data_IF_762476982850
#
_entry.id   IF_762476982850
#
_cell.length_a   1.000
_cell.length_b   1.000
_cell.length_c   1.000
_cell.angle_alpha   90.00
_cell.angle_beta   90.00
_cell.angle_gamma   90.00
#
_symmetry.space_group_name_H-M   'P 1'
#
loop_
_entity.id
_entity.type
_entity.pdbx_description
1 polymer ?
#
# COMPACT_ATOMS: atom_id res chain seq x y z
N UNK A 1 -4.65 2.93 -15.62
CA UNK A 1 -3.49 3.78 -14.94
C UNK A 1 -2.85 4.43 -16.07
N UNK A 2 -2.62 6.10 -16.07
CA UNK A 2 -1.64 6.71 -17.15
C UNK A 2 -0.61 6.94 -16.19
N UNK A 3 -0.44 6.71 -14.94
CA UNK A 3 1.22 6.64 -14.54
C UNK A 3 1.25 5.19 -13.75
N UNK A 4 1.47 4.38 -14.26
CA UNK A 4 1.49 3.10 -13.69
C UNK A 4 3.20 2.74 -13.68
N UNK A 5 3.97 3.46 -14.17
CA UNK A 5 5.22 3.06 -14.61
C UNK A 5 5.84 4.15 -13.24
N UNK A 6 5.30 5.22 -13.31
CA UNK A 6 6.12 6.33 -12.66
C UNK A 6 5.54 6.24 -10.74
N UNK A 7 4.50 5.14 -10.79
CA UNK A 7 4.57 4.62 -9.60
C UNK A 7 4.86 3.84 -8.91
N UNK A 8 5.71 3.17 -9.95
CA UNK A 8 6.66 1.98 -9.77
C UNK A 8 8.02 2.51 -9.37
N UNK A 9 8.50 3.24 -10.12
CA UNK A 9 9.75 4.48 -9.83
C UNK A 9 10.14 5.02 -8.91
N UNK A 10 8.99 5.32 -8.02
CA UNK A 10 8.91 5.83 -7.00
C UNK A 10 9.04 5.43 -5.63
N UNK A 11 8.92 3.96 -5.42
CA UNK A 11 8.85 3.42 -4.39
C UNK A 11 7.51 2.82 -4.27
N UNK A 12 6.31 2.65 -5.37
CA UNK A 12 5.15 2.56 -4.65
C UNK A 12 5.26 0.66 -4.69
N UNK A 13 5.67 0.40 -5.06
CA UNK A 13 5.73 -1.31 -5.13
C UNK A 13 5.93 -1.89 -3.59
N UNK A 14 5.64 -3.05 -3.06
CA UNK A 14 5.87 -3.60 -1.61
C UNK A 14 7.04 -4.39 -1.95
N UNK A 15 7.62 -4.81 -2.98
CA UNK A 15 8.55 -5.43 -3.17
C UNK A 15 9.96 -4.85 -4.41
N UNK A 16 10.15 -3.28 -4.02
CA UNK A 16 11.13 -2.57 -4.45
C UNK A 16 11.09 -1.35 -3.65
N UNK A 17 12.35 -0.43 -3.76
CA UNK A 17 12.67 0.86 -3.45
C UNK A 17 12.28 1.24 -4.54
N UNK A 18 12.20 2.55 -3.94
CA UNK A 18 12.44 3.70 -4.87
C UNK A 18 13.86 3.69 -5.95
N UNK A 19 13.68 4.37 -6.97
CA UNK A 19 14.49 4.28 -8.17
C UNK A 19 14.96 2.70 -8.59
N UNK A 20 13.65 2.04 -8.74
CA UNK A 20 13.91 0.26 -8.31
C UNK A 20 15.19 -0.35 -7.90
N UNK A 21 15.58 0.19 -7.00
CA UNK A 21 16.65 -0.38 -5.96
C UNK A 21 16.05 -1.91 -5.20
N UNK A 22 17.14 -3.17 -5.35
CA UNK A 22 15.89 -4.41 -5.13
C UNK A 22 16.55 -4.36 -3.18
N UNK A 23 16.01 -5.31 -2.74
CA UNK A 23 16.22 -5.21 -1.27
C UNK A 23 16.89 -6.54 -1.34
N UNK A 24 17.79 -7.15 -1.98
CA UNK A 24 18.47 -7.86 -2.17
C UNK A 24 20.20 -7.20 -2.57
N UNK A 25 20.02 -5.62 -2.83
CA UNK A 25 20.86 -5.13 -2.87
C UNK A 25 21.13 -3.87 -2.03
N UNK A 26 22.43 -4.56 -0.80
CA UNK A 26 22.36 -3.38 0.44
C UNK A 26 23.17 -2.15 0.11
N UNK A 27 23.67 -1.88 -1.37
CA UNK A 27 23.91 -0.50 -2.16
C UNK A 27 22.67 -0.23 -2.21
N UNK A 28 21.97 -0.56 -3.30
CA UNK A 28 20.32 0.09 -3.51
C UNK A 28 19.74 0.74 -2.58
N UNK A 29 19.62 -0.05 -1.11
CA UNK A 29 19.24 0.38 0.00
C UNK A 29 19.70 1.34 1.01
N UNK A 30 21.12 1.30 0.95
CA UNK A 30 21.97 2.79 1.13
C UNK A 30 21.67 3.77 0.67
N UNK A 31 21.80 3.81 -0.53
CA UNK A 31 21.72 5.02 -1.43
C UNK A 31 20.39 5.81 -1.59
N UNK A 32 18.62 4.99 -1.08
CA UNK A 32 18.16 5.59 -1.14
C UNK A 32 17.98 5.69 0.62
N UNK A 33 18.24 4.97 1.26
CA UNK A 33 18.01 5.79 2.82
C UNK A 33 19.26 7.33 2.96
N UNK A 34 20.42 7.31 2.05
CA UNK A 34 21.23 8.30 2.05
C UNK A 34 20.31 9.91 1.45
N UNK A 35 19.75 9.55 0.54
CA UNK A 35 19.32 10.61 -0.34
C UNK A 35 18.11 11.14 0.49
N UNK A 36 17.19 10.31 1.01
CA UNK A 36 16.20 10.89 1.88
C UNK A 36 15.88 10.99 3.29
N UNK A 37 17.56 10.49 3.34
CA UNK A 37 17.88 11.25 4.98
C UNK A 37 17.35 10.55 6.09
N UNK A 38 16.47 9.05 5.75
CA UNK A 38 15.61 8.45 6.22
C UNK A 38 16.48 7.51 7.40
N UNK A 39 16.19 7.95 8.74
CA UNK A 39 16.80 7.35 9.60
C UNK A 39 16.01 5.72 10.05
N UNK A 40 15.29 5.58 9.36
CA UNK A 40 15.47 3.95 9.41
C UNK A 40 13.98 4.10 8.10
N UNK A 41 14.99 2.73 7.06
CA UNK A 41 13.94 2.11 5.98
C UNK A 41 14.14 0.96 6.13
N UNK A 42 13.39 0.44 5.36
CA UNK A 42 12.90 -1.45 5.25
C UNK A 42 14.01 -1.43 4.42
N UNK A 43 14.76 -2.62 5.21
CA UNK A 43 15.12 -4.04 4.67
C UNK A 43 14.44 -5.02 4.18
N UNK A 44 13.37 -5.26 3.61
CA UNK A 44 12.82 -6.59 2.95
C UNK A 44 11.43 -6.40 2.87
N UNK A 45 11.17 -6.87 1.40
CA UNK A 45 9.58 -6.52 0.74
C UNK A 45 8.57 -6.90 2.01
N UNK A 46 7.90 -5.84 1.55
CA UNK A 46 5.95 -5.86 2.00
C UNK A 46 5.26 -6.72 1.42
N UNK A 47 4.06 -6.76 2.53
CA UNK A 47 2.89 -7.64 2.08
C UNK A 47 2.25 -6.85 0.67
N UNK A 48 2.24 -7.67 -0.30
CA UNK A 48 1.99 -7.45 -1.75
C UNK A 48 -0.08 -7.42 -1.54
N UNK A 49 -0.42 -6.90 -2.09
CA UNK A 49 -2.03 -6.43 -2.45
C UNK A 49 -3.04 -7.58 -1.35
N UNK A 50 -3.13 -8.53 -1.62
CA UNK A 50 -4.15 -9.69 -1.58
C UNK A 50 -3.84 -10.10 -0.42
N UNK A 51 -2.24 -10.50 0.25
CA UNK A 51 -1.71 -10.96 1.22
C UNK A 51 -2.37 -10.07 2.54
N UNK A 52 -2.16 -8.67 1.85
CA UNK A 52 -1.87 -7.23 2.50
C UNK A 52 -3.55 -6.88 2.93
N UNK A 53 -4.53 -7.57 2.58
CA UNK A 53 -6.16 -7.53 2.65
C UNK A 53 -6.15 -9.05 3.73
N UNK A 54 -5.47 -9.95 3.34
CA UNK A 54 -5.59 -11.12 4.25
C UNK A 54 -5.18 -10.88 5.81
N UNK A 55 -3.53 -10.14 5.66
CA UNK A 55 -3.25 -9.46 7.05
C UNK A 55 -4.13 -8.80 8.03
N UNK A 56 -4.38 -7.71 7.05
CA UNK A 56 -5.75 -6.70 7.73
C UNK A 56 -6.86 -7.60 8.19
N UNK A 57 -7.97 -8.53 7.60
CA UNK A 57 -8.50 -9.32 7.79
C UNK A 57 -8.43 -10.00 9.32
N UNK A 58 -6.82 -10.61 9.39
CA UNK A 58 -6.87 -11.32 10.63
C UNK A 58 -6.13 -10.39 11.68
N UNK A 59 -6.02 -8.65 11.60
CA UNK A 59 -5.65 -7.74 12.36
C UNK A 59 -4.16 -7.72 12.43
N UNK A 60 -3.05 -8.64 11.58
CA UNK A 60 -1.86 -8.38 11.81
C UNK A 60 -1.28 -7.20 10.95
N UNK A 61 -1.98 -6.23 9.99
CA UNK A 61 -2.32 -5.25 10.09
C UNK A 61 -3.44 -4.75 10.77
N UNK A 62 -2.86 -3.44 10.86
CA UNK A 62 -4.28 -2.79 11.61
C UNK A 62 -5.06 -1.37 11.12
N UNK A 63 -4.18 -0.74 10.52
CA UNK A 63 -3.99 0.60 9.35
C UNK A 63 -4.26 0.36 7.99
N UNK A 64 -4.85 0.82 7.41
CA UNK A 64 -4.56 1.15 5.80
C UNK A 64 -5.00 2.71 5.24
N UNK A 65 -4.11 3.08 4.34
CA UNK A 65 -4.07 4.10 3.46
C UNK A 65 -4.12 3.60 2.53
N UNK A 66 -5.59 4.51 1.61
CA UNK A 66 -5.82 3.56 0.35
C UNK A 66 -6.10 5.43 -0.37
N UNK A 67 -5.00 5.02 -1.60
CA UNK A 67 -4.91 6.56 -1.93
C UNK A 67 -5.53 6.74 -3.59
N UNK A 68 -6.19 7.32 -3.93
CA UNK A 68 -6.74 7.35 -5.42
C UNK A 68 -7.03 5.50 -6.28
N UNK A 69 -7.82 5.10 -5.23
CA UNK A 69 -8.00 3.31 -6.12
C UNK A 69 -9.05 3.04 -5.18
N UNK A 70 -9.97 2.12 -6.03
CA UNK A 70 -11.58 1.67 -5.24
C UNK A 70 -11.33 -0.15 -4.80
N UNK A 71 -10.13 -0.68 -3.73
CA UNK A 71 -10.22 -1.79 -4.02
C UNK A 71 -11.41 -2.92 -3.63
N UNK A 72 -12.75 -2.26 -3.53
CA UNK A 72 -13.59 -2.61 -2.83
C UNK A 72 -14.45 -3.42 -3.96
N UNK A 73 -13.93 -2.19 -5.50
CA UNK A 73 -14.39 -3.07 -6.79
C UNK A 73 -12.96 -3.80 -7.93
N UNK A 74 -11.79 -3.33 -7.50
CA UNK A 74 -10.92 -3.03 -8.19
C UNK A 74 -9.91 -4.49 -8.19
N UNK A 75 -10.34 -4.98 -6.51
CA UNK A 75 -9.88 -6.37 -6.29
C UNK A 75 -10.64 -7.58 -6.84
N UNK A 76 -9.87 -8.75 -6.92
CA UNK A 76 -10.78 -10.26 -7.30
C UNK A 76 -11.25 -10.13 -6.09
N UNK A 77 -11.54 -10.63 -4.75
CA UNK A 77 -12.04 -10.63 -3.65
C UNK A 77 -13.00 -9.45 -3.09
N UNK A 78 -13.88 -9.22 -3.74
CA UNK A 78 -14.65 -7.22 -3.10
C UNK A 78 -15.22 -7.90 -1.62
N UNK A 79 -15.58 -9.17 -1.17
CA UNK A 79 -16.19 -9.50 -0.13
C UNK A 79 -15.10 -9.85 0.72
N UNK A 80 -14.18 -10.17 0.36
CA UNK A 80 -12.83 -9.94 1.31
C UNK A 80 -12.34 -8.80 2.09
N UNK A 81 -12.40 -8.03 1.07
CA UNK A 81 -11.91 -6.57 0.57
C UNK A 81 -12.85 -6.22 1.88
N UNK A 82 -14.24 -6.07 1.99
CA UNK A 82 -15.23 -5.36 2.52
C UNK A 82 -15.19 -5.93 4.16
N UNK A 83 -14.89 -7.09 4.26
CA UNK A 83 -14.89 -7.50 5.71
C UNK A 83 -13.21 -7.55 5.88
N UNK A 84 -11.93 -7.18 5.67
CA UNK A 84 -11.04 -6.77 6.12
C UNK A 84 -11.20 -5.04 6.35
N UNK A 85 -11.59 -4.35 5.42
CA UNK A 85 -11.99 -2.87 5.92
C UNK A 85 -12.47 -2.93 7.20
N UNK A 86 -13.87 -3.24 7.13
CA UNK A 86 -14.36 -3.57 8.80
C UNK A 86 -13.84 -4.01 9.84
N UNK A 87 -12.65 -4.70 9.73
CA UNK A 87 -12.35 -5.22 10.70
C UNK A 87 -10.54 -4.38 11.28
N UNK A 88 -10.01 -3.37 9.93
CA UNK A 88 -9.63 -2.45 10.40
C UNK A 88 -9.46 -1.51 11.88
N UNK A 89 -8.75 -1.48 12.33
CA UNK A 89 -8.31 -0.40 13.34
C UNK A 89 -9.25 1.24 12.86
N UNK A 90 -8.11 1.37 11.85
CA UNK A 90 -8.00 2.73 11.11
C UNK A 90 -8.18 2.23 9.44
N UNK A 91 -9.22 3.07 8.92
CA UNK A 91 -9.20 2.95 7.31
C UNK A 91 -8.95 4.79 6.94
N UNK A 92 -7.82 4.99 6.33
CA UNK A 92 -7.69 6.30 5.64
C UNK A 92 -8.05 6.05 4.05
N UNK A 93 -8.94 7.40 3.53
CA UNK A 93 -9.12 7.07 2.12
C UNK A 93 -9.00 8.36 2.02
N UNK A 94 -7.89 8.77 0.55
CA UNK A 94 -7.03 9.58 -0.13
C UNK A 94 -8.07 9.66 -1.36
N UNK A 95 -9.08 10.49 -2.16
CA UNK A 95 -9.78 10.41 -3.13
C UNK A 95 -10.38 11.75 -3.66
N UNK A 96 -10.40 11.46 -5.11
CA UNK A 96 -10.70 12.99 -5.46
C UNK A 96 -11.97 13.00 -6.42
N UNK A 97 -12.52 11.73 -6.15
CA UNK A 97 -13.95 11.69 -6.29
C UNK A 97 -14.91 11.71 -4.87
N UNK A 98 -16.14 12.50 -4.93
CA UNK A 98 -17.37 12.56 -4.14
C UNK A 98 -18.04 11.16 -3.42
N UNK A 99 -17.85 9.67 -4.43
CA UNK A 99 -18.67 9.10 -4.21
C UNK A 99 -17.48 7.53 -4.71
N UNK A 100 -17.37 6.69 -4.22
CA UNK A 100 -17.19 5.05 -4.25
C UNK A 100 -16.88 4.16 -3.53
N UNK A 101 -17.45 2.79 -3.91
CA UNK A 101 -17.29 2.45 -3.24
C UNK A 101 -16.41 2.00 -1.60
N UNK A 102 -15.84 2.40 -1.62
CA UNK A 102 -14.33 1.97 -1.22
C UNK A 102 -14.37 2.81 0.52
N UNK A 103 -15.41 4.57 -0.04
CA UNK A 103 -15.49 5.29 1.06
C UNK A 103 -16.48 5.03 1.88
N UNK A 104 -17.24 4.13 1.74
CA UNK A 104 -18.38 3.71 2.69
C UNK A 104 -17.80 2.97 4.26
N UNK A 105 -15.99 3.04 3.62
CA UNK A 105 -15.31 2.08 4.41
C UNK A 105 -14.21 3.28 5.41
N UNK A 106 -14.50 4.05 5.14
CA UNK A 106 -13.33 5.35 5.63
C UNK A 106 -13.63 6.03 6.36
N UNK A 107 -12.69 6.12 7.20
CA UNK A 107 -12.93 6.52 9.30
C UNK A 107 -12.48 8.32 8.58
N UNK A 108 -12.03 8.19 8.15
CA UNK A 108 -10.72 9.63 7.62
C UNK A 108 -10.79 9.70 6.11
#
# INVERSE_FOLDING_TARGET
QPNAMGGREVGGLANQLAAHEDFSDPVGIERVEEFWSAPRIAHKEGLKAIDMFTALEHGDVKIIWIMGTNPVVSMPNANQVKRALEKAELVIVSEAMLDCDTLAYADI
#
